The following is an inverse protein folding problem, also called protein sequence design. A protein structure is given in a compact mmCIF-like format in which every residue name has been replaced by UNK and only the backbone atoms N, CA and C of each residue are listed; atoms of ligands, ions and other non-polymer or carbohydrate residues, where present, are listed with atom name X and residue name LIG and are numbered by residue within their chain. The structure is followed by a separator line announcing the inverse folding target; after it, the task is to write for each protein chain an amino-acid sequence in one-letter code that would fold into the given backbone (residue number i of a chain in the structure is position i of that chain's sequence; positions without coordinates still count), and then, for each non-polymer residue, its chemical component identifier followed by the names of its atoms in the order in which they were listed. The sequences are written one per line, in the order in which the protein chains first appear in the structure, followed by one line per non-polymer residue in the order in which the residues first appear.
data_IF_853934516699
#
_entry.id   IF_853934516699
#
_cell.length_a   1.000
_cell.length_b   1.000
_cell.length_c   1.000
_cell.angle_alpha   90.00
_cell.angle_beta   90.00
_cell.angle_gamma   90.00
#
_symmetry.space_group_name_H-M   'P 1'
#
loop_
_entity.id
_entity.type
_entity.pdbx_description
1 polymer ?
#
# COMPACT_ATOMS: atom_id res chain seq x y z
N UNK A 1 -7.67 -4.87 16.82
CA UNK A 1 -7.37 -3.03 16.82
C UNK A 1 -7.19 -2.59 15.82
N UNK A 2 -8.15 -1.75 16.42
CA UNK A 2 -8.79 -0.84 14.93
C UNK A 2 -8.34 0.71 15.06
N UNK A 3 -7.94 2.24 14.18
CA UNK A 3 -7.67 2.71 14.09
C UNK A 3 -7.82 3.66 12.62
N UNK A 4 -8.36 5.33 13.24
CA UNK A 4 -8.77 6.06 12.35
C UNK A 4 -8.12 6.86 12.18
N UNK A 5 -7.09 7.11 11.16
CA UNK A 5 -6.58 8.78 11.58
C UNK A 5 -6.99 9.30 10.26
N UNK A 6 -7.42 10.79 10.53
CA UNK A 6 -7.59 12.00 9.92
C UNK A 6 -6.37 12.77 8.88
N UNK A 7 -6.32 12.51 7.67
CA UNK A 7 -4.91 13.02 7.49
C UNK A 7 -5.62 13.82 5.48
N UNK A 8 -4.71 14.65 5.80
CA UNK A 8 -5.23 16.05 4.74
C UNK A 8 -7.09 15.54 3.82
N UNK A 9 -8.01 15.83 5.17
CA UNK A 9 -9.47 15.44 4.95
C UNK A 9 -9.50 14.71 4.72
N UNK A 10 -9.19 13.49 4.67
CA UNK A 10 -9.15 11.74 4.35
C UNK A 10 -9.11 10.90 5.46
N UNK A 11 -9.98 10.20 5.70
CA UNK A 11 -9.47 9.12 6.46
C UNK A 11 -8.92 7.94 6.24
N UNK A 12 -7.89 7.55 6.88
CA UNK A 12 -7.25 6.58 6.94
C UNK A 12 -7.41 5.02 8.04
N UNK A 13 -8.29 4.34 7.34
CA UNK A 13 -8.56 2.48 8.26
C UNK A 13 -7.44 2.18 8.74
N UNK A 14 -7.27 1.59 9.47
CA UNK A 14 -6.09 0.36 10.01
C UNK A 14 -7.13 -0.39 10.61
N UNK A 15 -7.17 -1.84 10.21
CA UNK A 15 -7.63 -2.89 11.05
C UNK A 15 -6.01 -4.08 10.86
N UNK A 16 -5.77 -4.41 12.04
CA UNK A 16 -5.20 -5.20 12.81
C UNK A 16 -5.91 -6.54 13.59
N UNK A 17 -6.52 -7.66 12.74
CA UNK A 17 -7.40 -8.88 13.16
C UNK A 17 -6.34 -9.60 13.64
N UNK A 18 -5.70 -9.70 14.57
CA UNK A 18 -4.96 -11.23 15.46
C UNK A 18 -5.92 -12.25 15.94
N UNK A 19 -6.99 -12.38 15.71
CA UNK A 19 -8.18 -13.24 15.63
C UNK A 19 -7.67 -14.35 14.72
N UNK A 20 -8.50 -15.46 14.57
CA UNK A 20 -8.91 -16.02 13.26
C UNK A 20 -7.97 -16.24 12.23
N UNK A 21 -7.74 -15.00 11.49
CA UNK A 21 -7.14 -14.72 9.95
C UNK A 21 -6.16 -14.40 9.94
N UNK A 22 -5.92 -13.40 11.08
CA UNK A 22 -4.05 -13.21 11.34
C UNK A 22 -3.79 -12.20 10.19
N UNK A 23 -4.75 -11.10 9.97
CA UNK A 23 -4.82 -9.96 9.07
C UNK A 23 -4.69 -8.56 9.15
N UNK A 24 -4.14 -7.82 8.15
CA UNK A 24 -3.94 -6.51 8.44
C UNK A 24 -4.43 -5.83 7.41
N UNK A 25 -5.05 -4.51 7.58
CA UNK A 25 -6.30 -4.36 6.54
C UNK A 25 -5.87 -2.89 6.50
N UNK A 26 -5.18 -1.62 5.67
CA UNK A 26 -5.22 -0.34 5.43
C UNK A 26 -6.30 -0.01 4.17
N UNK A 27 -7.20 1.07 4.52
CA UNK A 27 -7.99 1.69 3.40
C UNK A 27 -8.40 2.92 3.52
N UNK A 28 -8.68 4.06 2.66
CA UNK A 28 -9.31 4.76 2.43
C UNK A 28 -10.00 4.67 0.98
N UNK A 29 -10.96 5.99 0.74
CA UNK A 29 -11.03 6.21 -0.39
C UNK A 29 -11.35 7.57 -0.25
N UNK A 30 -11.43 8.24 -1.79
CA UNK A 30 -11.55 10.13 -2.13
C UNK A 30 -12.26 9.94 -3.49
N UNK A 31 -12.61 11.02 -3.78
CA UNK A 31 -14.02 11.55 -4.62
C UNK A 31 -12.67 12.39 -5.54
N UNK A 32 -11.93 11.60 -6.21
CA UNK A 32 -11.32 12.51 -7.13
C UNK A 32 -12.40 13.58 -8.64
N UNK A 33 -12.04 14.86 -9.36
CA UNK A 33 -12.84 15.40 -10.23
C UNK A 33 -12.30 14.61 -11.40
N UNK A 34 -11.38 13.91 -11.35
CA UNK A 34 -11.29 13.00 -12.17
C UNK A 34 -10.45 11.27 -12.17
N UNK A 35 -10.62 10.77 -13.46
CA UNK A 35 -10.00 9.33 -12.83
C UNK A 35 -9.00 9.36 -12.47
N UNK A 36 -8.67 8.15 -11.69
CA UNK A 36 -7.09 7.64 -11.17
C UNK A 36 -7.07 6.39 -11.41
N UNK A 37 -5.55 6.56 -12.27
CA UNK A 37 -5.46 4.99 -13.06
C UNK A 37 -5.16 4.20 -11.45
N UNK A 38 -6.08 3.15 -12.02
CA UNK A 38 -5.87 1.69 -11.27
C UNK A 38 -4.37 1.10 -11.37
N UNK A 39 -4.60 0.18 -9.98
CA UNK A 39 -3.39 -0.06 -9.64
C UNK A 39 -3.20 -1.56 -8.99
N UNK A 40 -2.48 -2.51 -8.90
CA UNK A 40 -2.02 -3.73 -7.92
C UNK A 40 -0.50 -3.75 -7.93
N UNK A 41 -0.56 -3.63 -6.69
CA UNK A 41 1.31 -3.38 -6.04
C UNK A 41 0.96 -5.02 -4.76
N UNK A 42 1.83 -5.71 -5.79
CA UNK A 42 2.32 -7.13 -4.84
C UNK A 42 3.80 -7.15 -4.45
N UNK A 43 4.38 -8.04 -3.19
CA UNK A 43 5.91 -8.68 -3.69
C UNK A 43 6.02 -9.51 -4.80
N UNK A 44 7.34 -9.67 -4.77
CA UNK A 44 7.86 -11.15 -5.65
C UNK A 44 8.08 -12.06 -4.56
N UNK A 45 7.84 -13.32 -4.52
CA UNK A 45 7.89 -14.45 -4.04
C UNK A 45 9.42 -14.82 -3.54
N UNK A 46 9.61 -15.08 -2.26
CA UNK A 46 10.80 -15.61 -1.56
C UNK A 46 11.57 -15.95 -2.36
N UNK A 47 11.59 -17.19 -2.76
CA UNK A 47 12.35 -17.19 -3.55
C UNK A 47 12.70 -17.38 -4.69
N UNK A 48 11.96 -16.68 -5.58
CA UNK A 48 12.50 -15.90 -6.70
C UNK A 48 13.40 -14.81 -6.23
N UNK A 49 13.41 -14.10 -5.09
CA UNK A 49 14.61 -13.19 -4.47
C UNK A 49 16.19 -13.27 -4.06
N UNK A 50 15.82 -14.87 -3.44
CA UNK A 50 17.14 -15.61 -3.80
C UNK A 50 18.10 -16.10 -4.96
N UNK A 51 17.14 -16.03 -5.93
CA UNK A 51 18.27 -16.58 -7.03
C UNK A 51 17.88 -15.63 -8.43
N UNK A 52 17.51 -14.78 -7.69
CA UNK A 52 17.19 -13.28 -8.80
C UNK A 52 18.10 -12.47 -9.43
N UNK A 53 18.80 -11.99 -10.32
CA UNK A 53 19.63 -10.92 -10.78
C UNK A 53 18.79 -9.25 -10.24
N UNK A 54 17.56 -9.81 -10.68
CA UNK A 54 17.09 -8.33 -10.11
C UNK A 54 16.69 -8.16 -8.55
N UNK A 55 17.00 -7.45 -8.33
CA UNK A 55 17.18 -7.01 -6.87
C UNK A 55 15.87 -6.11 -6.80
N UNK A 56 14.99 -6.48 -7.06
CA UNK A 56 13.19 -5.31 -7.18
C UNK A 56 12.21 -6.21 -6.53
N UNK A 57 11.91 -5.75 -5.53
CA UNK A 57 10.84 -6.76 -4.31
C UNK A 57 9.52 -6.58 -5.00
N UNK A 58 9.01 -5.56 -5.62
CA UNK A 58 8.02 -5.32 -5.85
C UNK A 58 7.50 -5.05 -7.35
N UNK A 59 6.42 -5.96 -7.45
CA UNK A 59 5.85 -6.27 -8.68
C UNK A 59 4.45 -5.24 -8.72
N UNK A 60 4.67 -4.10 -9.70
CA UNK A 60 3.23 -3.43 -9.60
C UNK A 60 2.59 -3.49 -11.38
N UNK A 61 1.67 -3.40 -11.57
CA UNK A 61 0.80 -3.43 -12.52
C UNK A 61 -0.13 -1.89 -12.63
N UNK A 62 0.24 -1.53 -13.46
CA UNK A 62 -1.07 -0.38 -13.98
C UNK A 62 -0.97 -0.03 -15.33
N UNK A 63 -1.71 0.74 -15.92
CA UNK A 63 -2.07 1.08 -17.27
C UNK A 63 -1.12 2.22 -17.87
N UNK A 64 -0.44 2.85 -16.29
CA UNK A 64 0.08 4.48 -16.38
C UNK A 64 1.42 3.80 -15.78
N UNK A 65 2.70 4.24 -17.05
CA UNK A 65 4.19 4.19 -16.50
C UNK A 65 4.78 5.07 -15.33
N UNK A 66 4.10 6.24 -15.55
CA UNK A 66 4.27 7.40 -14.77
C UNK A 66 3.68 6.78 -13.03
N UNK A 67 2.70 6.49 -12.78
CA UNK A 67 2.10 5.89 -11.89
C UNK A 67 2.99 4.89 -11.30
N UNK A 68 3.86 3.57 -12.48
CA UNK A 68 4.12 2.54 -11.58
C UNK A 68 5.34 3.40 -11.02
N UNK A 69 6.22 4.15 -12.04
CA UNK A 69 7.80 4.52 -11.42
C UNK A 69 7.22 5.14 -9.89
N UNK A 70 5.99 6.28 -9.56
CA UNK A 70 5.75 7.14 -8.90
C UNK A 70 5.73 5.61 -7.25
N UNK A 71 4.48 4.91 -7.52
CA UNK A 71 4.07 3.92 -6.48
C UNK A 71 5.99 3.39 -6.08
N UNK A 72 6.20 2.94 -7.08
CA UNK A 72 7.83 2.23 -6.42
C UNK A 72 8.90 3.27 -5.52
N UNK A 73 9.11 4.78 -5.86
CA UNK A 73 9.25 5.55 -5.45
C UNK A 73 8.34 6.02 -3.77
N UNK A 74 7.40 5.89 -3.62
CA UNK A 74 6.68 5.89 -2.54
C UNK A 74 6.61 4.96 -1.44
N UNK A 75 6.48 3.97 -2.08
CA UNK A 75 7.28 2.08 -0.93
C UNK A 75 8.54 2.54 -0.58
N UNK A 76 9.42 2.90 -1.40
CA UNK A 76 10.82 3.19 -0.65
C UNK A 76 10.63 4.32 0.60
N UNK A 77 10.08 5.57 0.21
CA UNK A 77 10.47 6.64 1.26
C UNK A 77 9.29 6.75 2.11
N UNK A 78 8.20 5.71 2.40
CA UNK A 78 7.59 4.52 3.31
C UNK A 78 8.48 3.61 4.09
N UNK A 79 9.33 3.46 3.99
CA UNK A 79 9.71 2.00 4.41
C UNK A 79 9.57 0.97 4.41
N UNK A 80 8.43 0.88 3.56
CA UNK A 80 7.69 -0.63 3.32
C UNK A 80 8.81 -1.58 2.16
N UNK A 81 9.92 -0.54 1.73
CA UNK A 81 10.66 -1.82 0.86
C UNK A 81 11.42 -2.09 1.90
N UNK A 82 11.81 -1.88 2.94
CA UNK A 82 13.04 -2.19 4.07
C UNK A 82 12.70 -3.45 5.10
N UNK A 83 10.94 -3.20 5.17
CA UNK A 83 10.00 -3.84 6.08
C UNK A 83 10.15 -5.19 5.05
N UNK A 84 9.60 -5.15 3.97
CA UNK A 84 9.71 -6.18 2.92
C UNK A 84 11.06 -6.73 2.96
N UNK A 85 12.35 -6.45 3.15
CA UNK A 85 13.33 -6.87 3.08
C UNK A 85 13.69 -8.04 4.49
N UNK A 86 13.54 -7.00 5.70
CA UNK A 86 13.52 -7.89 6.60
C UNK A 86 12.77 -8.93 7.05
N UNK A 87 12.06 -8.69 6.71
CA UNK A 87 10.58 -9.97 6.85
C UNK A 87 9.66 -10.62 6.51
N UNK A 88 9.26 -11.37 6.24
CA UNK A 88 8.39 -12.16 5.25
C UNK A 88 7.08 -11.22 5.52
N UNK A 89 6.91 -9.73 4.88
CA UNK A 89 5.93 -9.01 4.78
C UNK A 89 5.48 -9.27 3.17
N UNK A 90 4.67 -9.78 2.89
CA UNK A 90 3.88 -9.66 1.64
C UNK A 90 2.63 -9.48 1.80
N UNK A 91 2.32 -7.98 1.71
CA UNK A 91 0.96 -6.90 1.14
C UNK A 91 0.63 -7.03 -0.47
N UNK A 92 -0.44 -7.28 -0.37
CA UNK A 92 -1.30 -7.24 -1.49
C UNK A 92 -2.20 -5.26 -1.61
N UNK A 93 -1.81 -4.52 -2.40
CA UNK A 93 -2.19 -3.01 -2.67
C UNK A 93 -2.81 -2.84 -3.67
N UNK A 94 -4.35 -2.55 -3.56
CA UNK A 94 -4.75 -1.97 -5.08
C UNK A 94 -5.89 -0.85 -5.04
N UNK A 95 -5.47 -0.08 -6.02
CA UNK A 95 -6.09 1.19 -6.04
C UNK A 95 -7.08 0.84 -7.15
N UNK A 96 -8.39 1.00 -7.24
CA UNK A 96 -9.62 0.78 -8.00
C UNK A 96 -10.04 1.92 -8.17
N UNK A 97 -10.63 2.36 -9.18
CA UNK A 97 -11.57 3.65 -9.52
C UNK A 97 -12.99 2.61 -10.14
N UNK A 98 -13.59 3.23 -8.77
CA UNK A 98 -15.37 2.57 -9.50
C UNK A 98 -16.26 3.61 -9.19
N UNK A 99 -17.75 4.04 -10.06
CA UNK A 99 -18.37 4.80 -9.62
C UNK A 99 -18.07 6.04 -9.41
N UNK A 100 -17.15 6.90 -9.74
CA UNK A 100 -16.97 8.21 -9.05
C UNK A 100 -16.12 8.35 -7.85
N UNK A 101 -15.37 6.99 -7.41
CA UNK A 101 -14.61 6.99 -6.37
C UNK A 101 -13.28 5.79 -6.25
N UNK A 102 -12.14 6.35 -5.98
CA UNK A 102 -11.36 5.67 -5.61
C UNK A 102 -10.93 5.00 -4.73
N UNK A 103 -11.40 3.48 -4.18
CA UNK A 103 -10.55 3.24 -3.21
C UNK A 103 -9.08 2.16 -2.99
N UNK A 104 -8.49 2.65 -2.16
CA UNK A 104 -7.50 2.05 -2.35
C UNK A 104 -6.89 1.14 -0.84
N UNK A 105 -6.97 0.03 -1.16
CA UNK A 105 -6.64 -1.16 0.04
C UNK A 105 -5.38 -1.72 -0.02
N UNK A 106 -4.95 -2.08 1.17
CA UNK A 106 -3.54 -2.97 1.88
C UNK A 106 -4.14 -3.84 2.93
N UNK A 107 -3.60 -5.14 1.97
CA UNK A 107 -3.67 -6.25 3.19
C UNK A 107 -3.04 -7.24 2.90
N UNK A 108 -2.64 -7.64 4.01
CA UNK A 108 -1.34 -8.70 4.51
C UNK A 108 -1.78 -9.22 5.83
N UNK A 109 -0.92 -10.77 5.33
CA UNK A 109 -0.74 -11.82 6.95
C UNK A 109 0.27 -11.04 8.05
N UNK A 110 -0.11 -11.70 9.52
CA UNK A 110 0.06 -11.14 10.29
C UNK A 110 1.25 -12.05 11.09
N UNK A 111 1.63 -13.37 10.23
CA UNK A 111 2.27 -14.24 10.68
C UNK A 111 3.76 -14.12 10.44
N UNK A 112 4.28 -13.21 10.99
CA UNK A 112 5.83 -12.42 11.21
C UNK A 112 6.01 -11.98 12.28
N UNK A 113 7.61 -12.13 12.78
CA UNK A 113 7.98 -11.42 13.87
C UNK A 113 7.99 -10.12 14.23
N UNK A 114 7.05 -9.37 15.15
CA UNK A 114 7.73 -7.74 15.28
C UNK A 114 6.61 -7.07 13.93
N UNK A 115 5.48 -7.38 14.01
CA UNK A 115 3.91 -7.61 13.23
C UNK A 115 3.72 -5.99 13.57
N UNK A 116 4.04 -5.87 14.78
CA UNK A 116 3.52 -4.15 15.16
C UNK A 116 4.50 -3.14 14.31
N UNK A 117 5.88 -3.10 14.06
CA UNK A 117 6.30 -2.54 13.35
C UNK A 117 6.15 -2.20 11.69
N UNK A 118 5.17 -3.17 11.55
CA UNK A 118 4.68 -3.05 9.79
C UNK A 118 3.39 -1.71 10.03
N UNK A 119 2.78 -1.40 11.33
CA UNK A 119 2.06 -0.16 10.99
C UNK A 119 2.32 0.99 9.97
N UNK A 120 3.90 1.26 11.01
CA UNK A 120 4.09 2.22 10.62
C UNK A 120 4.60 3.15 9.47
N UNK A 121 5.27 1.60 8.58
CA UNK A 121 5.69 1.80 7.24
C UNK A 121 4.41 1.87 6.27
N UNK A 122 3.07 1.22 6.75
CA UNK A 122 2.07 1.20 5.96
C UNK A 122 1.36 2.36 5.73
N UNK A 123 0.86 3.10 7.12
CA UNK A 123 0.31 4.11 7.75
C UNK A 123 1.33 5.60 6.68
N UNK A 124 2.27 5.64 6.82
CA UNK A 124 3.29 6.22 6.12
C UNK A 124 2.95 6.20 4.58
N UNK A 125 2.88 4.80 3.81
CA UNK A 125 2.43 4.94 2.94
C UNK A 125 1.14 5.14 2.21
N UNK A 126 0.30 4.92 3.35
CA UNK A 126 -0.96 5.48 2.55
C UNK A 126 -1.42 6.94 2.64
N UNK A 127 -0.37 7.57 3.66
CA UNK A 127 -0.39 9.48 4.04
C UNK A 127 0.16 9.60 2.50
N UNK A 128 1.36 9.32 1.94
CA UNK A 128 2.20 9.77 0.75
C UNK A 128 1.33 9.48 -0.08
N UNK A 129 0.62 8.48 -0.17
CA UNK A 129 -0.53 8.25 -1.35
C UNK A 129 -1.48 9.06 -1.39
N UNK A 130 -1.94 9.26 -0.30
CA UNK A 130 -3.63 10.15 -0.22
C UNK A 130 -2.59 11.62 -0.82
N UNK A 131 -1.39 12.49 -0.27
CA UNK A 131 -1.22 13.86 -0.40
C UNK A 131 -1.13 13.59 -2.18
N UNK A 132 -0.10 12.65 -2.31
CA UNK A 132 0.08 12.58 -4.18
C UNK A 132 -0.92 12.91 -4.75
N UNK A 133 -1.96 11.59 -4.51
CA UNK A 133 -3.02 11.57 -5.43
C UNK A 133 -4.06 12.39 -5.53
N UNK A 134 -4.51 13.40 -3.91
CA UNK A 134 -5.21 14.83 -3.88
C UNK A 134 -4.30 16.07 -4.46
N UNK A 135 -3.41 16.00 -4.35
CA UNK A 135 -2.64 16.88 -5.22
C UNK A 135 -3.01 16.70 -6.86
N UNK A 136 -2.78 15.58 -7.35
CA UNK A 136 -3.09 15.04 -8.75
C UNK A 136 -3.98 15.06 -9.51
N UNK A 137 -5.67 14.86 -8.60
CA UNK A 137 -6.96 14.18 -9.21
C UNK A 137 -7.93 15.17 -8.35
N UNK A 138 -7.55 15.37 -7.20
CA UNK A 138 -9.09 16.29 -6.69
C UNK A 138 -8.78 17.79 -6.09
N UNK A 139 -7.66 18.43 -7.05
CA UNK A 139 -7.36 19.75 -7.01
C UNK A 139 -8.45 20.15 -8.32
#
# INVERSE_FOLDING_TARGET
MKFRLEHNETIIYANYEFGHQHLAKFNFDLNPTREIPEFIISTKYHFSRLFGLNKEIWKIKSQDQFTIASLKDYLNKSGMTDLSKKVAFIPTITGKYQNGIFNCETVFHLGFDDKEESFKPNMDFQKILVDKLKEKYCS
#
